data_IF_718456268658
#
_entry.id   IF_718456268658
#
_cell.length_a   1.000
_cell.length_b   1.000
_cell.length_c   1.000
_cell.angle_alpha   90.00
_cell.angle_beta   90.00
_cell.angle_gamma   90.00
#
_symmetry.space_group_name_H-M   'P 1'
#
loop_
_entity.id
_entity.type
_entity.pdbx_description
1 polymer ?
#
# COMPACT_ATOMS: atom_id res chain seq x y z
N UNK A 1 -17.02 14.41 -19.19
CA UNK A 1 -15.41 15.19 -18.99
C UNK A 1 -14.73 14.40 -17.81
N UNK A 2 -13.53 14.46 -17.94
CA UNK A 2 -12.47 13.66 -16.75
C UNK A 2 -11.86 15.42 -16.07
N UNK A 3 -11.89 15.22 -14.90
CA UNK A 3 -10.86 16.32 -13.66
C UNK A 3 -9.83 15.61 -13.05
N UNK A 4 -8.54 16.35 -13.08
CA UNK A 4 -7.40 15.49 -12.27
C UNK A 4 -6.64 16.82 -11.84
N UNK A 5 -6.45 16.22 -10.47
CA UNK A 5 -6.21 17.21 -9.50
C UNK A 5 -5.33 16.43 -8.46
N UNK A 6 -4.75 16.96 -7.83
CA UNK A 6 -3.34 16.44 -7.33
C UNK A 6 -3.46 16.89 -5.62
N UNK A 7 -3.92 15.73 -4.74
CA UNK A 7 -4.19 15.97 -3.22
C UNK A 7 -3.21 15.82 -2.58
N UNK A 8 -1.54 16.84 -2.94
CA UNK A 8 -0.19 16.60 -2.41
C UNK A 8 0.39 15.48 -1.94
N UNK A 9 1.35 15.74 -1.60
CA UNK A 9 2.62 14.69 -1.23
C UNK A 9 1.97 13.30 -0.68
N UNK A 10 1.51 13.81 0.89
CA UNK A 10 0.65 13.16 1.62
C UNK A 10 -1.21 13.52 2.04
N UNK A 11 -1.41 14.27 1.07
CA UNK A 11 -3.05 14.33 1.22
C UNK A 11 -3.17 15.23 1.79
N UNK A 12 -2.31 16.08 1.93
CA UNK A 12 -2.52 17.42 2.89
C UNK A 12 -3.93 18.39 2.01
N UNK A 13 -3.70 18.54 0.73
CA UNK A 13 -4.80 19.62 -0.24
C UNK A 13 -5.79 18.34 -0.49
N UNK A 14 -5.87 16.89 -0.14
CA UNK A 14 -7.26 15.97 -0.58
C UNK A 14 -8.58 16.75 -0.16
N UNK A 15 -9.03 17.32 1.22
CA UNK A 15 -10.39 17.65 1.37
C UNK A 15 -10.40 18.65 0.30
N UNK A 16 -9.84 19.60 0.41
CA UNK A 16 -9.89 20.91 -0.71
C UNK A 16 -10.28 20.51 -2.07
N UNK A 17 -9.18 19.50 -2.67
CA UNK A 17 -10.11 19.34 -3.91
C UNK A 17 -10.59 18.17 -4.33
N UNK A 18 -11.30 17.79 -3.17
CA UNK A 18 -12.29 17.16 -3.35
C UNK A 18 -13.69 18.19 -3.44
N UNK A 19 -13.49 19.24 -2.59
CA UNK A 19 -14.57 19.84 -2.21
C UNK A 19 -14.86 20.67 -3.31
N UNK A 20 -13.84 21.22 -4.41
CA UNK A 20 -13.61 21.79 -5.86
C UNK A 20 -14.27 20.59 -6.57
N UNK A 21 -14.16 19.64 -6.75
CA UNK A 21 -14.47 18.83 -7.57
C UNK A 21 -16.72 18.21 -7.04
N UNK A 22 -16.73 18.30 -6.34
CA UNK A 22 -18.18 18.55 -5.71
C UNK A 22 -18.92 19.49 -6.01
N UNK A 23 -18.38 20.91 -6.31
CA UNK A 23 -18.74 21.59 -6.59
C UNK A 23 -18.86 22.13 -7.57
N UNK A 24 -18.03 21.29 -9.02
CA UNK A 24 -18.28 21.63 -10.28
C UNK A 24 -19.47 20.38 -10.77
N UNK A 25 -19.86 19.73 -9.68
CA UNK A 25 -21.16 19.45 -10.82
C UNK A 25 -20.37 17.93 -10.95
N UNK A 26 -19.14 17.47 -10.54
CA UNK A 26 -18.77 15.83 -11.52
C UNK A 26 -19.55 14.61 -10.87
N UNK A 27 -20.28 13.47 -11.73
CA UNK A 27 -20.76 12.77 -11.52
C UNK A 27 -20.95 11.56 -10.73
N UNK A 28 -19.46 11.70 -10.39
CA UNK A 28 -18.60 10.69 -9.56
C UNK A 28 -17.24 11.21 -9.19
N UNK A 29 -16.25 10.28 -8.31
CA UNK A 29 -14.87 10.83 -7.86
C UNK A 29 -13.93 8.91 -7.52
N UNK A 30 -12.92 9.91 -8.53
CA UNK A 30 -11.79 8.82 -7.76
C UNK A 30 -11.02 8.85 -7.19
N UNK A 31 -9.99 8.28 -5.84
CA UNK A 31 -9.34 9.44 -4.74
C UNK A 31 -8.63 7.92 -5.41
N UNK A 32 -7.48 8.38 -5.28
CA UNK A 32 -5.90 7.59 -5.36
C UNK A 32 -4.84 8.26 -4.68
N UNK A 33 -4.47 7.68 -3.75
CA UNK A 33 -3.91 8.00 -2.82
C UNK A 33 -3.68 7.26 -1.35
N UNK A 34 -3.11 8.23 -0.72
CA UNK A 34 -3.69 8.09 0.97
C UNK A 34 -4.42 8.14 1.43
N UNK A 35 -5.61 7.33 1.94
CA UNK A 35 -6.76 7.49 2.45
C UNK A 35 -6.60 7.89 3.88
N UNK A 36 -6.18 8.73 4.78
CA UNK A 36 -5.86 9.50 5.98
C UNK A 36 -7.25 10.15 6.76
N UNK A 37 -7.90 10.62 5.16
CA UNK A 37 -9.26 11.18 5.78
C UNK A 37 -10.86 11.20 5.11
N UNK A 38 -10.78 9.19 4.83
CA UNK A 38 -11.91 8.62 4.50
C UNK A 38 -13.40 9.12 4.81
N UNK A 39 -13.03 9.18 6.20
CA UNK A 39 -14.77 9.29 6.72
C UNK A 39 -15.08 10.97 6.40
N UNK A 40 -14.57 11.86 6.34
CA UNK A 40 -15.16 12.53 6.00
C UNK A 40 -15.95 13.02 4.77
N UNK A 41 -14.69 12.21 4.09
CA UNK A 41 -14.58 12.33 2.65
C UNK A 41 -15.74 11.84 2.31
N UNK A 42 -16.18 10.87 2.44
CA UNK A 42 -17.39 9.75 2.05
C UNK A 42 -18.76 10.38 2.74
N UNK A 43 -18.79 11.02 3.98
CA UNK A 43 -19.52 11.72 4.08
C UNK A 43 -20.03 12.90 3.67
N UNK A 44 -19.39 13.86 3.05
CA UNK A 44 -19.60 15.16 1.92
C UNK A 44 -19.83 14.34 0.67
N UNK A 45 -19.62 13.42 0.38
CA UNK A 45 -20.29 12.88 -0.96
C UNK A 45 -21.71 12.32 -1.03
N UNK A 46 -21.88 11.35 0.45
CA UNK A 46 -23.47 11.09 0.62
C UNK A 46 -23.98 12.41 0.96
N UNK A 47 -23.65 13.43 1.43
CA UNK A 47 -25.00 14.99 1.20
C UNK A 47 -25.07 15.01 -0.09
N UNK A 48 -24.01 15.13 -1.11
CA UNK A 48 -24.32 15.50 -2.41
C UNK A 48 -24.81 14.43 -2.94
N UNK A 49 -24.84 13.20 -2.77
CA UNK A 49 -25.62 11.68 -4.01
C UNK A 49 -24.47 11.93 -4.86
N UNK A 50 -23.26 11.61 -4.50
CA UNK A 50 -22.00 11.48 -5.43
C UNK A 50 -21.32 10.39 -5.46
N UNK A 51 -21.44 9.20 -5.96
CA UNK A 51 -20.69 8.02 -5.93
C UNK A 51 -18.80 8.43 -5.49
N UNK A 52 -18.42 7.62 -4.64
CA UNK A 52 -17.00 7.75 -4.39
C UNK A 52 -16.41 6.69 -4.47
N UNK A 53 -15.28 5.84 -5.30
CA UNK A 53 -14.37 4.69 -5.12
C UNK A 53 -13.50 5.27 -5.09
N UNK A 54 -12.13 4.93 -3.69
CA UNK A 54 -11.07 4.31 -3.39
C UNK A 54 -10.33 3.71 -4.01
N UNK A 55 -9.19 4.00 -4.94
CA UNK A 55 -8.55 3.41 -5.71
C UNK A 55 -7.23 3.43 -5.02
N UNK A 56 -6.98 3.02 -3.52
CA UNK A 56 -5.71 3.50 -2.70
C UNK A 56 -5.13 2.08 -2.51
N UNK A 57 -3.92 2.57 -1.75
CA UNK A 57 -2.96 1.86 -1.04
C UNK A 57 -3.84 0.99 0.12
N UNK A 58 -3.64 -0.53 0.65
CA UNK A 58 -4.19 -0.90 1.76
C UNK A 58 -4.41 -0.10 2.49
N UNK A 59 -5.96 -0.12 3.38
CA UNK A 59 -6.86 1.07 3.69
C UNK A 59 -7.81 0.24 5.04
N UNK A 60 -8.04 0.66 5.98
CA UNK A 60 -8.57 -0.38 7.21
C UNK A 60 -10.22 0.31 6.56
N UNK A 61 -10.32 0.33 5.54
CA UNK A 61 -12.00 0.69 5.03
C UNK A 61 -13.14 0.14 4.78
N UNK A 62 -13.44 -0.37 5.46
CA UNK A 62 -14.68 -1.64 5.47
C UNK A 62 -15.93 -0.91 4.82
N UNK A 63 -15.97 0.21 5.12
CA UNK A 63 -17.45 0.91 4.79
C UNK A 63 -17.29 1.89 3.45
N UNK A 64 -16.47 1.93 2.55
CA UNK A 64 -16.36 2.22 1.19
C UNK A 64 -15.59 1.28 0.01
N UNK A 65 -16.70 1.48 -0.89
CA UNK A 65 -15.74 0.52 -2.23
C UNK A 65 -14.46 1.30 -2.88
N UNK A 66 -13.81 0.19 -2.80
CA UNK A 66 -12.38 0.44 -2.34
C UNK A 66 -12.24 -0.96 -3.37
N UNK A 67 -10.84 -0.69 -4.36
CA UNK A 67 -10.00 -1.14 -5.73
C UNK A 67 -8.99 -1.62 -4.92
N UNK A 68 -8.58 -2.23 -4.33
CA UNK A 68 -7.25 -2.34 -3.99
C UNK A 68 -6.45 -3.64 -4.00
N UNK A 69 -4.87 -3.95 -4.51
CA UNK A 69 -4.52 -5.03 -4.70
C UNK A 69 -4.25 -5.89 -3.68
N UNK A 70 -4.16 -7.13 -4.13
CA UNK A 70 -4.23 -8.35 -2.85
C UNK A 70 -2.84 -8.26 -2.26
N UNK A 71 -2.06 -7.54 -1.52
CA UNK A 71 -0.93 -7.51 -1.43
C UNK A 71 -0.48 -8.69 -0.37
N UNK A 72 -1.13 -9.12 0.23
CA UNK A 72 -0.91 -10.41 0.94
C UNK A 72 -0.36 -11.51 -0.44
N UNK A 73 -1.35 -12.01 -1.38
CA UNK A 73 -1.83 -12.99 -2.20
C UNK A 73 -0.18 -12.56 -3.21
N UNK A 74 0.08 -11.29 -3.43
CA UNK A 74 1.05 -10.97 -4.36
C UNK A 74 2.16 -11.34 -3.79
N UNK A 75 2.89 -11.05 -2.37
CA UNK A 75 3.90 -11.75 -1.53
C UNK A 75 4.12 -13.29 -1.46
N UNK A 76 2.81 -13.79 -1.49
CA UNK A 76 3.20 -15.37 -1.49
C UNK A 76 3.37 -15.72 -2.66
N UNK A 77 2.27 -15.52 -4.04
CA UNK A 77 3.26 -15.54 -5.50
C UNK A 77 4.55 -15.39 -5.73
N UNK A 78 5.17 -14.11 -5.32
CA UNK A 78 6.06 -13.76 -5.60
C UNK A 78 7.66 -14.95 -4.66
N UNK A 79 7.51 -15.05 -3.24
CA UNK A 79 7.96 -15.76 -2.41
C UNK A 79 7.92 -17.17 -2.75
N UNK A 80 6.83 -17.86 -3.26
CA UNK A 80 6.85 -19.09 -3.37
C UNK A 80 7.77 -19.40 -4.78
N UNK A 81 7.35 -17.81 -5.98
CA UNK A 81 8.28 -17.77 -7.12
C UNK A 81 9.75 -18.54 -6.48
N UNK A 82 10.01 -17.66 -5.54
CA UNK A 82 11.88 -17.53 -5.32
C UNK A 82 11.85 -19.23 -5.09
N UNK A 83 11.42 -19.36 -4.10
CA UNK A 83 11.81 -20.84 -2.93
C UNK A 83 11.44 -21.93 -4.58
N UNK A 84 10.82 -22.21 -5.70
CA UNK A 84 10.62 -22.69 -6.42
C UNK A 84 11.52 -23.03 -7.51
N UNK A 85 12.47 -21.75 -7.58
CA UNK A 85 13.60 -21.18 -8.45
C UNK A 85 14.96 -22.00 -7.59
N UNK A 86 14.74 -22.31 -6.28
CA UNK A 86 16.04 -22.87 -5.50
C UNK A 86 16.09 -21.54 -4.34
N UNK A 87 15.96 -20.68 -4.05
CA UNK A 87 16.25 -19.45 -3.05
C UNK A 87 15.90 -20.55 -1.81
N UNK A 88 17.04 -19.99 -0.47
CA UNK A 88 16.36 -20.71 0.31
C UNK A 88 16.80 -19.22 1.64
N UNK A 89 17.15 -18.38 0.91
CA UNK A 89 17.54 -17.25 1.86
C UNK A 89 16.92 -16.26 1.63
N UNK A 90 16.04 -15.59 1.44
CA UNK A 90 15.39 -14.80 1.07
C UNK A 90 14.91 -13.69 2.09
N UNK A 91 15.65 -12.16 2.22
CA UNK A 91 15.14 -11.11 2.53
C UNK A 91 14.52 -10.06 2.33
N UNK A 92 13.49 -9.77 3.34
CA UNK A 92 12.50 -8.51 2.58
C UNK A 92 13.11 -7.37 2.89
N UNK A 93 13.08 -6.15 2.07
CA UNK A 93 13.43 -4.86 2.33
C UNK A 93 12.65 -3.88 1.50
N UNK A 94 12.25 -3.19 2.78
CA UNK A 94 10.96 -1.73 1.93
C UNK A 94 9.89 -2.00 3.28
N UNK A 95 9.16 -0.46 2.44
CA UNK A 95 8.22 -0.03 3.34
C UNK A 95 8.43 0.36 4.95
N UNK A 96 7.11 1.27 4.77
CA UNK A 96 7.50 1.75 6.57
C UNK A 96 6.82 1.21 7.41
N UNK A 97 7.50 0.71 8.87
CA UNK A 97 6.16 -0.18 9.60
C UNK A 97 4.73 0.37 10.13
N UNK A 98 4.95 1.67 10.16
CA UNK A 98 3.42 2.06 9.76
C UNK A 98 2.51 1.69 8.64
N UNK A 99 3.08 1.01 7.69
CA UNK A 99 2.34 1.36 6.24
C UNK A 99 1.57 -0.33 6.36
N UNK A 100 0.33 -0.30 6.25
CA UNK A 100 -0.37 -1.52 6.30
C UNK A 100 0.11 -2.06 4.72
N UNK A 101 0.34 -1.98 4.22
CA UNK A 101 1.09 -2.62 2.90
C UNK A 101 1.58 -3.02 3.16
N UNK A 102 3.20 -2.64 3.55
CA UNK A 102 3.89 -3.46 4.36
C UNK A 102 3.48 -4.51 5.11
N UNK A 103 2.53 -4.50 5.42
CA UNK A 103 2.58 -5.76 6.89
C UNK A 103 1.30 -6.22 6.17
N UNK A 104 0.64 -6.56 5.32
CA UNK A 104 0.00 -7.16 4.35
C UNK A 104 1.06 -7.82 3.71
N UNK A 105 1.88 -7.81 3.07
CA UNK A 105 3.07 -8.03 1.83
C UNK A 105 4.07 -9.01 3.13
N UNK A 106 4.67 -8.63 3.76
CA UNK A 106 5.54 -9.19 4.90
C UNK A 106 4.66 -10.34 5.68
N UNK A 107 3.79 -10.13 5.93
CA UNK A 107 2.46 -11.30 6.40
C UNK A 107 2.69 -12.55 5.27
N UNK A 108 2.40 -12.00 3.98
CA UNK A 108 2.24 -13.80 2.79
C UNK A 108 3.68 -13.51 3.02
N UNK A 109 5.07 -13.24 2.84
CA UNK A 109 6.31 -13.94 2.71
C UNK A 109 6.25 -14.71 3.86
N UNK A 110 6.12 -14.11 5.08
CA UNK A 110 6.20 -14.71 6.38
C UNK A 110 5.53 -15.83 6.11
N UNK A 111 3.82 -16.17 5.67
CA UNK A 111 3.26 -17.33 5.65
C UNK A 111 4.12 -18.57 4.57
N UNK A 112 4.41 -17.65 3.63
CA UNK A 112 4.75 -18.94 2.60
C UNK A 112 6.51 -18.68 3.09
N UNK A 113 6.87 -18.68 3.90
CA UNK A 113 8.57 -19.03 4.47
C UNK A 113 8.15 -20.29 4.93
N UNK A 114 7.30 -20.19 5.64
CA UNK A 114 6.16 -21.43 6.68
C UNK A 114 6.14 -22.28 6.04
N UNK A 115 5.39 -21.94 5.35
CA UNK A 115 4.34 -23.11 4.07
C UNK A 115 5.26 -23.75 3.66
N UNK A 116 6.81 -23.89 3.48
CA UNK A 116 7.79 -24.51 2.57
C UNK A 116 8.54 -25.09 3.52
N UNK A 117 8.46 -24.61 4.75
CA UNK A 117 9.74 -25.42 5.96
C UNK A 117 10.81 -24.17 6.21
N UNK A 118 10.92 -22.98 5.26
CA UNK A 118 12.06 -22.13 5.28
C UNK A 118 11.83 -21.21 6.56
N UNK A 119 13.31 -21.08 7.28
CA UNK A 119 13.59 -20.39 8.57
C UNK A 119 12.93 -18.91 8.44
N UNK A 120 12.25 -18.60 9.47
CA UNK A 120 11.90 -16.65 9.47
C UNK A 120 13.18 -16.19 10.12
N UNK A 121 13.56 -15.14 9.50
CA UNK A 121 14.63 -14.41 10.71
C UNK A 121 14.26 -12.80 10.91
N UNK A 122 14.05 -12.07 11.35
CA UNK A 122 13.27 -10.93 11.85
C UNK A 122 14.79 -9.76 10.96
N UNK A 123 16.16 -10.32 11.14
CA UNK A 123 16.99 -9.27 11.00
C UNK A 123 17.05 -9.69 9.55
N UNK A 124 16.28 -10.35 8.28
CA UNK A 124 16.37 -9.89 7.05
C UNK A 124 15.14 -9.13 7.00
N UNK A 125 14.48 -9.02 7.62
CA UNK A 125 12.99 -7.92 7.27
C UNK A 125 13.51 -6.70 7.84
N UNK A 126 13.84 -6.01 6.89
CA UNK A 126 14.46 -4.13 6.64
C UNK A 126 13.84 -3.31 6.07
N UNK A 127 12.85 -1.90 7.31
CA UNK A 127 12.75 -1.19 6.57
C UNK A 127 13.84 -0.57 5.85
N UNK A 128 13.00 0.66 4.98
CA UNK A 128 13.80 0.92 3.91
C UNK A 128 11.95 2.37 3.42
N UNK A 129 13.18 3.33 3.48
CA UNK A 129 12.03 4.59 2.97
C UNK A 129 13.05 4.81 1.04
N UNK A 130 11.94 5.44 0.54
CA UNK A 130 11.72 5.09 -0.97
C UNK A 130 12.85 6.08 -1.49
N UNK A 131 14.34 5.53 -0.47
CA UNK A 131 15.24 5.96 -1.28
C UNK A 131 16.73 5.48 -1.59
N UNK A 132 17.04 5.42 -2.86
CA UNK A 132 17.96 3.90 -3.39
C UNK A 132 19.05 4.14 -2.74
N UNK A 133 19.73 5.12 -2.76
CA UNK A 133 21.17 4.95 -1.28
C UNK A 133 20.97 4.01 -0.32
N UNK A 134 19.79 4.52 0.25
CA UNK A 134 19.32 3.55 1.75
C UNK A 134 19.28 2.32 1.90
N UNK A 135 19.13 1.72 0.52
CA UNK A 135 18.28 0.28 0.37
C UNK A 135 19.55 -0.27 -0.17
N UNK A 136 20.24 0.23 -0.76
CA UNK A 136 21.78 -0.30 -1.07
C UNK A 136 22.73 -0.43 0.18
N UNK A 137 22.86 0.62 0.63
CA UNK A 137 23.08 0.36 2.22
C UNK A 137 22.77 -1.03 3.43
N UNK A 138 21.54 -0.29 3.18
CA UNK A 138 20.81 -2.13 3.86
C UNK A 138 21.09 -3.29 3.04
N UNK A 139 21.19 -3.52 1.61
CA UNK A 139 21.68 -5.28 1.18
C UNK A 139 22.66 -5.21 1.65
N UNK A 140 23.89 -4.43 1.47
CA UNK A 140 24.72 -4.58 1.69
C UNK A 140 25.29 -5.11 2.97
N UNK A 141 24.85 -4.84 3.93
CA UNK A 141 24.52 -4.79 5.35
C UNK A 141 23.94 -6.66 5.85
N UNK A 142 22.97 -7.07 4.47
CA UNK A 142 23.11 -8.61 4.65
C UNK A 142 24.01 -9.56 4.13
N UNK A 143 24.92 -9.52 2.99
CA UNK A 143 25.93 -9.94 2.97
C UNK A 143 26.97 -10.07 3.71
N UNK A 144 27.11 -9.39 4.54
CA UNK A 144 28.20 -9.58 5.56
C UNK A 144 28.18 -9.73 6.62
N UNK A 145 27.09 -10.18 6.65
CA UNK A 145 26.51 -10.91 8.05
C UNK A 145 25.75 -12.14 8.16
#
# INVERSE_FOLDING_TARGET
MVFLLHGGKDGEQLAQRFSLLLNQGVDGVVIAGAAGSSDDLRRMAEEKAIPVIFASRASYLDDVDTVRPDNMQAAQLLTEHLIRNGHQRIAWLGGQSSSLTRAERVGGYCATLLKFGLPFHSDWVLECTSSQKQAAEAITALFTS
#
